data_IF_931731987646
#
_entry.id   IF_931731987646
#
_cell.length_a   1.000
_cell.length_b   1.000
_cell.length_c   1.000
_cell.angle_alpha   90.00
_cell.angle_beta   90.00
_cell.angle_gamma   90.00
#
_symmetry.space_group_name_H-M   'P 1'
#
loop_
_entity.id
_entity.type
_entity.pdbx_description
1 polymer ?
#
# COMPACT_ATOMS: atom_id res chain seq x y z
N UNK A 1 11.03 8.69 6.90
CA UNK A 1 11.73 8.99 5.67
C UNK A 1 12.03 6.97 5.58
N UNK A 2 11.49 6.87 5.06
CA UNK A 2 11.43 5.09 4.18
C UNK A 2 13.44 4.96 5.00
N UNK A 3 14.02 4.84 4.26
CA UNK A 3 15.83 4.31 4.29
C UNK A 3 16.29 4.21 5.32
N UNK A 4 16.09 5.50 5.99
CA UNK A 4 16.27 5.93 7.37
C UNK A 4 15.87 5.43 8.86
N UNK A 5 14.62 5.15 8.50
CA UNK A 5 13.62 4.53 9.59
C UNK A 5 14.22 3.27 10.51
N UNK A 6 15.01 2.41 9.35
CA UNK A 6 16.09 1.13 9.97
C UNK A 6 16.66 1.59 11.27
N UNK A 7 17.41 3.06 11.40
CA UNK A 7 17.59 3.36 12.71
C UNK A 7 17.10 3.12 13.82
N UNK A 8 15.60 3.28 13.58
CA UNK A 8 14.95 3.57 14.75
C UNK A 8 14.30 1.92 15.11
N UNK A 9 14.29 0.98 14.44
CA UNK A 9 13.44 -0.41 14.65
C UNK A 9 13.09 -1.05 15.45
N UNK A 10 14.77 -0.66 16.53
CA UNK A 10 14.26 -1.18 18.11
C UNK A 10 13.04 -0.31 18.22
N UNK A 11 13.35 0.78 18.58
CA UNK A 11 12.33 1.70 19.37
C UNK A 11 10.55 1.36 18.07
N UNK A 12 10.70 1.19 17.16
CA UNK A 12 9.34 0.70 16.28
C UNK A 12 8.76 -0.33 17.56
N UNK A 13 9.01 -1.43 17.56
CA UNK A 13 8.94 -2.64 18.45
C UNK A 13 8.98 -2.59 19.97
N UNK A 14 9.48 -1.89 20.81
CA UNK A 14 9.52 -1.58 21.93
C UNK A 14 8.85 -0.74 22.71
N UNK A 15 8.88 0.30 22.07
CA UNK A 15 8.14 1.90 22.46
C UNK A 15 7.08 1.80 22.21
N UNK A 16 6.57 1.06 21.28
CA UNK A 16 5.31 1.29 20.15
C UNK A 16 4.63 0.19 20.16
N UNK A 17 5.11 -0.99 19.10
CA UNK A 17 4.38 -1.97 18.96
C UNK A 17 3.99 -2.60 19.66
N UNK A 18 4.67 -3.46 20.86
CA UNK A 18 4.51 -4.31 21.96
C UNK A 18 3.72 -3.51 23.24
N UNK A 19 3.79 -2.08 23.14
CA UNK A 19 2.80 -1.39 24.15
C UNK A 19 1.25 -1.19 23.13
N UNK A 20 1.34 -1.37 22.36
CA UNK A 20 -0.25 -0.76 21.47
C UNK A 20 -0.32 0.73 21.48
N UNK A 21 0.69 1.16 21.38
CA UNK A 21 0.46 2.55 21.58
C UNK A 21 0.11 3.50 20.07
N UNK A 22 -1.17 4.05 20.49
CA UNK A 22 -2.04 4.76 18.89
C UNK A 22 -0.89 5.93 18.20
N UNK A 23 0.54 5.42 17.90
CA UNK A 23 0.99 6.05 16.87
C UNK A 23 0.90 5.56 15.55
N UNK A 24 0.85 6.96 15.07
CA UNK A 24 0.75 7.03 13.25
C UNK A 24 2.03 7.32 13.10
N UNK A 25 3.04 6.54 12.02
CA UNK A 25 4.13 6.51 11.35
C UNK A 25 4.10 6.99 9.85
N UNK A 26 4.20 7.78 9.59
CA UNK A 26 3.90 8.50 8.21
C UNK A 26 5.39 8.29 7.70
N UNK A 27 5.65 7.34 6.31
CA UNK A 27 7.01 7.14 5.85
C UNK A 27 6.93 7.70 4.36
N UNK A 28 7.60 8.49 4.53
CA UNK A 28 7.70 9.43 2.97
C UNK A 28 9.24 8.11 2.26
N UNK A 29 9.24 8.70 0.78
CA UNK A 29 10.37 8.24 -0.09
C UNK A 29 10.10 6.64 0.16
N UNK A 30 9.05 5.87 0.17
CA UNK A 30 8.80 4.26 0.04
C UNK A 30 9.14 4.37 -1.48
N UNK A 31 9.80 3.26 -1.98
CA UNK A 31 10.61 2.99 -3.06
C UNK A 31 11.52 4.01 -4.00
N UNK A 32 11.77 3.84 -4.96
CA UNK A 32 12.65 4.27 -5.70
C UNK A 32 12.39 5.47 -6.01
N UNK A 33 13.43 6.41 -4.97
CA UNK A 33 14.03 8.41 -5.16
C UNK A 33 13.68 8.67 -6.02
N UNK A 34 14.94 8.40 -6.92
CA UNK A 34 15.47 9.16 -8.24
C UNK A 34 16.52 9.55 -7.79
N UNK A 35 16.44 10.99 -7.91
CA UNK A 35 17.48 12.07 -7.50
C UNK A 35 18.74 12.04 -6.11
N UNK A 36 17.73 11.58 -5.32
CA UNK A 36 18.04 11.25 -4.04
C UNK A 36 19.18 10.42 -3.53
N UNK A 37 19.02 9.37 -4.71
CA UNK A 37 20.58 8.31 -5.07
C UNK A 37 20.27 6.58 -4.06
N UNK A 38 20.81 6.02 -4.35
CA UNK A 38 20.94 5.06 -3.85
C UNK A 38 20.90 4.49 -2.32
N UNK A 39 21.57 5.57 -1.63
CA UNK A 39 21.31 5.40 -0.23
C UNK A 39 20.45 6.10 0.45
N UNK A 40 18.78 6.29 -0.44
CA UNK A 40 17.83 6.96 0.04
C UNK A 40 16.72 6.25 -0.63
N UNK A 41 16.85 4.87 -1.24
CA UNK A 41 15.43 4.16 -1.96
C UNK A 41 14.98 3.37 -0.62
N UNK A 42 13.97 3.72 -0.80
CA UNK A 42 13.15 2.89 0.17
C UNK A 42 12.55 1.71 0.03
N UNK A 43 13.58 0.73 -0.10
CA UNK A 43 12.87 -0.66 -0.93
C UNK A 43 12.68 -1.92 0.13
N UNK A 44 12.95 -1.44 1.31
CA UNK A 44 13.61 -2.59 2.46
C UNK A 44 12.17 -2.07 3.59
N UNK A 45 11.75 -1.20 3.60
CA UNK A 45 10.46 -0.28 4.93
C UNK A 45 9.29 -1.89 4.95
N UNK A 46 9.14 -2.44 3.77
CA UNK A 46 7.55 -2.99 3.95
C UNK A 46 8.20 -4.29 4.69
N UNK A 47 9.38 -5.07 3.99
CA UNK A 47 10.51 -6.10 4.39
C UNK A 47 10.64 -6.11 6.24
N UNK A 48 11.10 -5.29 6.75
CA UNK A 48 11.86 -5.20 7.75
C UNK A 48 10.15 -4.60 8.99
N UNK A 49 9.28 -3.99 8.66
CA UNK A 49 8.02 -3.52 9.34
C UNK A 49 6.98 -4.49 9.45
N UNK A 50 6.49 -5.70 8.31
CA UNK A 50 5.85 -6.77 8.29
C UNK A 50 5.94 -7.63 9.46
N UNK A 51 7.20 -7.99 10.08
CA UNK A 51 7.31 -8.73 11.02
C UNK A 51 6.97 -8.67 12.17
N UNK A 52 6.79 -7.23 12.22
CA UNK A 52 6.41 -6.64 13.54
C UNK A 52 5.18 -6.72 14.34
N UNK A 53 4.52 -7.65 15.36
CA UNK A 53 3.66 -7.70 15.85
C UNK A 53 2.55 -6.22 16.18
N UNK A 54 1.26 -6.21 16.00
CA UNK A 54 0.34 -5.22 16.00
C UNK A 54 0.62 -4.19 15.36
N UNK A 55 1.61 -4.10 14.38
CA UNK A 55 1.50 -2.85 13.42
C UNK A 55 0.55 -3.13 12.47
N UNK A 56 -0.21 -2.04 12.19
CA UNK A 56 -1.16 -1.70 10.46
C UNK A 56 -0.03 -1.50 9.49
N UNK A 57 0.19 -2.00 8.16
CA UNK A 57 0.94 -1.29 7.46
C UNK A 57 0.42 -1.15 6.03
N UNK A 58 -0.13 0.31 5.59
CA UNK A 58 -1.25 0.71 4.50
C UNK A 58 -0.22 1.37 3.71
N UNK A 59 -0.47 1.45 2.26
CA UNK A 59 -0.05 2.17 1.40
C UNK A 59 -1.20 2.70 0.04
N UNK A 60 -1.18 3.91 0.26
CA UNK A 60 -2.34 4.78 -0.38
C UNK A 60 -1.78 4.74 -1.52
N UNK A 61 -2.92 4.44 -2.69
CA UNK A 61 -3.07 4.53 -3.81
C UNK A 61 -3.15 5.98 -4.63
N UNK A 62 -3.61 6.71 -3.97
CA UNK A 62 -3.91 8.03 -4.05
C UNK A 62 -3.72 9.20 -3.45
N UNK A 63 -3.89 10.35 -3.27
CA UNK A 63 -4.07 11.35 -2.39
C UNK A 63 -5.14 11.24 -1.81
N UNK A 64 -6.46 11.05 -2.39
CA UNK A 64 -7.67 10.50 -1.69
C UNK A 64 -7.51 9.41 -0.58
N UNK A 65 -7.06 8.43 -1.00
CA UNK A 65 -6.96 7.42 -0.07
C UNK A 65 -5.59 7.09 1.00
N UNK A 66 -4.88 8.26 0.70
CA UNK A 66 -3.94 9.04 2.16
C UNK A 66 -4.16 9.69 2.95
N UNK A 67 -5.17 10.65 2.50
CA UNK A 67 -6.17 11.71 3.36
C UNK A 67 -6.98 10.55 4.37
N UNK A 68 -7.67 9.77 3.84
CA UNK A 68 -9.09 8.70 4.21
C UNK A 68 -7.59 7.48 5.45
N UNK A 69 -6.80 7.20 4.76
CA UNK A 69 -5.57 6.28 5.58
C UNK A 69 -5.66 7.20 6.80
N UNK A 70 -4.76 8.47 6.45
CA UNK A 70 -4.90 9.63 7.70
C UNK A 70 -5.66 9.55 9.07
N UNK A 71 -7.19 10.14 8.24
CA UNK A 71 -8.33 9.77 8.67
C UNK A 71 -8.62 8.46 9.79
N UNK A 72 -8.19 7.46 9.24
CA UNK A 72 -8.72 6.58 9.62
C UNK A 72 -7.37 5.61 11.10
N UNK A 73 -6.57 6.17 10.51
CA UNK A 73 -5.48 6.23 11.80
C UNK A 73 -5.09 6.48 12.79
N UNK A 74 -6.10 7.74 13.34
CA UNK A 74 -6.61 8.67 14.02
C UNK A 74 -7.78 7.87 14.62
N UNK A 75 -8.48 7.30 14.67
CA UNK A 75 -9.94 6.47 14.95
C UNK A 75 -9.16 5.53 15.97
N UNK A 76 -10.32 6.14 17.39
CA UNK A 76 -9.94 4.53 18.14
C UNK A 76 -9.96 3.48 17.87
N UNK A 77 -8.87 2.38 18.68
CA UNK A 77 -8.48 1.64 18.54
C UNK A 77 -8.02 0.81 17.61
N UNK A 78 -7.15 1.94 16.73
CA UNK A 78 -6.70 0.75 15.30
C UNK A 78 -5.09 1.13 15.90
N UNK A 79 -4.64 1.38 16.96
CA UNK A 79 -2.96 0.96 17.66
C UNK A 79 -2.23 1.85 16.34
N UNK A 80 -0.74 1.17 16.91
CA UNK A 80 0.45 1.90 15.83
C UNK A 80 -0.30 1.69 14.20
N UNK A 81 0.16 2.53 13.36
CA UNK A 81 0.00 2.13 12.11
C UNK A 81 1.09 2.95 11.27
N UNK A 82 1.42 2.24 9.98
CA UNK A 82 2.25 2.62 9.20
C UNK A 82 1.19 3.52 7.73
N UNK A 83 1.49 4.55 7.29
CA UNK A 83 1.45 5.01 5.88
C UNK A 83 2.96 5.05 5.20
N UNK A 84 2.72 4.63 4.35
CA UNK A 84 4.18 4.64 3.27
C UNK A 84 3.70 5.54 1.86
N UNK A 85 4.10 6.58 1.91
CA UNK A 85 4.23 7.07 0.35
C UNK A 85 5.19 7.34 -0.48
N UNK A 86 5.68 7.69 -1.82
CA UNK A 86 6.81 8.00 -2.19
C UNK A 86 6.96 9.51 -2.45
N UNK A 87 8.09 9.87 -2.37
CA UNK A 87 8.10 11.13 -3.03
C UNK A 87 7.73 11.63 -4.26
N UNK A 88 7.88 12.55 -4.52
CA UNK A 88 6.64 13.18 -5.67
C UNK A 88 5.97 14.23 -5.94
N UNK A 89 5.26 15.06 -6.82
CA UNK A 89 3.88 14.92 -7.20
C UNK A 89 2.97 14.04 -6.88
N UNK A 90 1.68 14.65 -6.47
CA UNK A 90 1.09 13.18 -6.18
C UNK A 90 -0.10 13.62 -8.11
N UNK A 91 -0.87 12.68 -7.91
CA UNK A 91 -1.50 12.02 -9.37
C UNK A 91 -2.58 12.93 -9.53
N UNK A 92 -3.52 13.72 -8.25
CA UNK A 92 -4.23 14.23 -8.07
C UNK A 92 -4.57 15.69 -8.08
N UNK A 93 -4.78 16.72 -8.97
CA UNK A 93 -5.03 17.95 -8.62
C UNK A 93 -5.72 18.34 -7.69
N UNK A 94 -6.92 17.53 -7.43
CA UNK A 94 -7.90 17.90 -6.35
C UNK A 94 -8.08 16.69 -4.99
N UNK A 95 -6.89 17.07 -4.61
CA UNK A 95 -6.53 15.86 -3.40
C UNK A 95 -8.15 15.89 -2.16
N UNK A 96 -8.47 16.97 -2.05
CA UNK A 96 -9.83 16.91 -0.95
C UNK A 96 -11.27 16.36 -1.51
N UNK A 97 -11.02 15.64 -0.31
CA UNK A 97 -11.95 14.50 -0.57
C UNK A 97 -12.75 14.55 0.86
N UNK A 98 -14.16 13.62 0.89
CA UNK A 98 -14.28 13.34 2.62
C UNK A 98 -13.75 12.53 3.72
N UNK A 99 -13.88 12.91 4.69
CA UNK A 99 -12.75 12.21 5.48
C UNK A 99 -13.63 10.83 5.86
N UNK A 100 -13.11 9.83 5.07
CA UNK A 100 -14.22 8.35 5.54
C UNK A 100 -13.17 7.66 5.91
N UNK A 101 -13.63 6.59 6.83
CA UNK A 101 -13.31 5.35 6.88
C UNK A 101 -12.13 4.29 6.37
N UNK A 102 -11.07 3.79 5.97
CA UNK A 102 -11.00 2.59 5.25
C UNK A 102 -10.79 1.64 6.47
N UNK A 103 -11.69 0.56 6.03
CA UNK A 103 -11.90 -0.43 6.51
C UNK A 103 -10.58 -1.45 6.74
N UNK A 104 -9.99 -1.67 7.92
CA UNK A 104 -8.35 -2.28 7.81
C UNK A 104 -8.53 -3.21 7.22
N UNK A 105 -6.92 -3.95 6.54
CA UNK A 105 -7.15 -4.98 6.12
C UNK A 105 -7.89 -5.38 5.05
N UNK A 106 -8.43 -4.74 4.14
CA UNK A 106 -9.10 -4.44 3.28
C UNK A 106 -8.80 -3.88 1.69
N UNK A 107 -8.44 -4.22 0.77
CA UNK A 107 -8.11 -4.39 -0.74
C UNK A 107 -9.17 -3.44 -1.31
N UNK A 108 -8.94 -3.66 -2.72
CA UNK A 108 -10.38 -3.33 -3.60
C UNK A 108 -9.95 -3.94 -4.52
N UNK A 109 -11.20 -4.32 -5.68
CA UNK A 109 -10.85 -4.52 -6.99
C UNK A 109 -10.77 -2.81 -7.73
N UNK A 110 -9.82 -2.55 -8.18
CA UNK A 110 -9.60 -2.03 -9.72
C UNK A 110 -10.38 -1.90 -10.80
N UNK A 111 -10.52 -2.66 -11.71
CA UNK A 111 -10.92 -3.32 -12.69
C UNK A 111 -11.15 -4.51 -12.61
N UNK A 112 -12.57 -5.25 -13.71
CA UNK A 112 -12.26 -6.00 -13.71
C UNK A 112 -11.88 -6.90 -14.69
N UNK A 113 -11.66 -8.46 -14.93
CA UNK A 113 -11.08 -9.03 -15.79
C UNK A 113 -11.51 -10.61 -15.00
N UNK A 114 -11.27 -11.56 -16.92
CA UNK A 114 -10.94 -12.72 -16.81
C UNK A 114 -9.94 -13.76 -17.08
N UNK A 115 -8.80 -13.28 -17.33
CA UNK A 115 -7.78 -14.63 -17.91
C UNK A 115 -6.73 -14.02 -17.04
N UNK A 116 -6.32 -12.92 -16.07
CA UNK A 116 -4.70 -12.45 -15.47
C UNK A 116 -5.36 -11.58 -14.52
N UNK A 117 -5.04 -11.59 -13.21
CA UNK A 117 -5.39 -11.20 -12.29
C UNK A 117 -4.07 -10.41 -12.28
N UNK A 118 -3.66 -9.27 -11.88
CA UNK A 118 -2.89 -8.20 -11.27
C UNK A 118 -3.01 -7.32 -9.57
N UNK A 119 -1.97 -7.94 -9.09
CA UNK A 119 -2.36 -7.38 -7.64
C UNK A 119 -1.20 -6.22 -7.43
N UNK A 120 -1.48 -5.19 -6.93
CA UNK A 120 -0.39 -3.94 -6.80
C UNK A 120 -0.50 -3.77 -5.04
N UNK A 121 0.39 -2.48 -4.87
CA UNK A 121 0.02 -2.11 -3.07
C UNK A 121 0.40 -0.65 -3.43
N UNK A 122 -0.42 0.16 -3.24
CA UNK A 122 -0.07 1.65 -3.07
C UNK A 122 -0.13 2.30 -4.87
N UNK A 123 1.01 3.51 -4.71
CA UNK A 123 0.82 4.20 -6.00
C UNK A 123 1.59 3.45 -7.66
N UNK A 124 1.94 2.61 -6.89
CA UNK A 124 2.68 1.44 -8.19
C UNK A 124 1.44 0.99 -9.61
N UNK A 125 0.39 0.79 -8.48
CA UNK A 125 -0.77 1.25 -8.85
C UNK A 125 -1.36 1.56 -10.64
N UNK A 126 -0.90 3.10 -10.37
CA UNK A 126 -1.24 3.76 -11.76
C UNK A 126 -0.53 3.42 -12.72
N UNK A 127 0.97 2.93 -12.86
CA UNK A 127 1.82 2.54 -13.53
C UNK A 127 1.06 0.86 -14.01
N UNK A 128 0.61 0.06 -13.15
CA UNK A 128 0.16 -1.04 -13.74
C UNK A 128 -1.19 -0.84 -14.52
N UNK A 129 -2.23 -0.13 -14.26
CA UNK A 129 -3.04 0.25 -15.44
C UNK A 129 -2.55 0.92 -16.51
N UNK A 130 -1.94 1.32 -16.71
CA UNK A 130 -1.60 2.21 -17.93
C UNK A 130 -0.67 0.38 -19.00
N UNK A 131 -0.02 -0.15 -17.74
CA UNK A 131 0.96 -1.82 -18.25
C UNK A 131 -0.52 -2.71 -18.99
N UNK A 132 -1.46 -2.46 -18.49
CA UNK A 132 -2.60 -3.41 -18.32
C UNK A 132 -3.57 -2.98 -19.66
N UNK A 133 -3.44 -1.78 -19.89
CA UNK A 133 -4.52 -1.66 -21.39
C UNK A 133 -3.68 -1.68 -22.20
N UNK A 134 -2.39 -1.16 -22.22
CA UNK A 134 -1.54 -1.79 -23.53
C UNK A 134 -1.21 -3.67 -23.39
N UNK A 135 -1.16 -4.24 -22.61
CA UNK A 135 -1.18 -5.41 -22.41
C UNK A 135 -2.28 -6.36 -23.25
N UNK A 136 -3.42 -5.68 -22.57
CA UNK A 136 -4.33 -5.98 -23.07
C UNK A 136 -5.34 -5.46 -24.39
N UNK A 137 -4.82 -4.43 -25.25
CA UNK A 137 -4.71 -3.92 -26.20
C UNK A 137 -3.67 -5.10 -27.75
N UNK A 138 -2.72 -5.38 -26.64
CA UNK A 138 -1.55 -6.14 -27.76
C UNK A 138 -2.08 -7.58 -27.72
N UNK A 139 -2.96 -8.25 -26.50
CA UNK A 139 -3.00 -9.52 -26.39
C UNK A 139 -4.70 -10.49 -26.40
N UNK A 140 -5.08 -9.16 -26.50
CA UNK A 140 -6.64 -9.57 -26.84
C UNK A 140 -7.56 -10.06 -25.76
N UNK A 141 -6.73 -10.46 -24.52
CA UNK A 141 -6.98 -11.01 -22.76
C UNK A 141 -7.78 -9.89 -21.79
N UNK A 142 -8.42 -10.38 -21.02
CA UNK A 142 -8.66 -9.28 -20.18
C UNK A 142 -8.28 -9.66 -18.58
N UNK A 143 -7.69 -8.04 -18.71
CA UNK A 143 -6.81 -8.36 -17.27
C UNK A 143 -7.27 -7.49 -15.74
N UNK A 144 -7.83 -8.62 -14.80
CA UNK A 144 -8.05 -7.41 -13.46
C UNK A 144 -7.15 -7.02 -12.82
N UNK A 145 -7.39 -5.76 -12.16
CA UNK A 145 -6.78 -5.19 -11.08
C UNK A 145 -6.98 -5.23 -9.86
N UNK A 146 -6.44 -5.60 -8.80
CA UNK A 146 -6.88 -4.96 -7.25
C UNK A 146 -5.68 -4.37 -6.94
N UNK A 147 -6.15 -3.58 -6.13
CA UNK A 147 -5.53 -2.77 -4.82
C UNK A 147 -5.19 -3.24 -3.63
N UNK A 148 -3.96 -3.87 -3.07
CA UNK A 148 -4.02 -4.83 -1.51
C UNK A 148 -4.50 -3.68 -0.39
N UNK A 149 -3.87 -2.31 -0.87
CA UNK A 149 -4.04 -0.76 0.24
C UNK A 149 -3.56 -1.40 1.57
N UNK A 150 -3.52 -2.68 2.14
CA UNK A 150 -2.74 -3.18 3.47
C UNK A 150 -1.90 -4.32 3.10
N UNK A 151 -0.39 -4.12 3.38
CA UNK A 151 0.41 -5.30 3.63
C UNK A 151 0.11 -5.93 4.55
N UNK A 152 -0.30 -5.41 5.94
CA UNK A 152 -0.98 -5.72 7.24
C UNK A 152 -1.57 -5.18 7.91
N UNK A 153 -3.37 -5.75 8.04
CA UNK A 153 -3.36 -7.24 8.20
C UNK A 153 -3.09 -7.47 6.45
N UNK A 154 -3.43 -8.57 5.54
CA UNK A 154 -3.75 -8.73 4.60
C UNK A 154 -5.31 -9.16 4.14
N UNK A 155 -6.02 -8.56 3.21
CA UNK A 155 -7.10 -9.32 2.85
C UNK A 155 -6.66 -10.48 2.42
N UNK A 156 -7.07 -11.37 2.94
CA UNK A 156 -6.75 -12.81 2.73
C UNK A 156 -8.54 -13.42 2.31
N UNK A 157 -9.33 -13.04 2.44
CA UNK A 157 -10.40 -13.23 1.44
C UNK A 157 -10.62 -12.74 -0.03
N UNK A 158 -10.10 -11.68 -0.31
CA UNK A 158 -9.90 -11.05 -1.57
C UNK A 158 -8.74 -12.16 -2.39
N UNK A 159 -7.31 -12.32 -1.54
CA UNK A 159 -6.51 -13.22 -2.33
C UNK A 159 -7.32 -14.61 -2.50
N UNK A 160 -8.13 -14.86 -1.72
CA UNK A 160 -8.29 -16.30 -1.66
C UNK A 160 -9.60 -16.47 -3.03
N UNK A 161 -10.46 -14.86 -3.30
CA UNK A 161 -11.07 -15.31 -3.97
C UNK A 161 -9.98 -15.31 -5.60
N UNK A 162 -9.30 -14.26 -5.60
CA UNK A 162 -8.57 -14.19 -6.65
C UNK A 162 -7.86 -15.63 -7.09
N UNK A 163 -7.39 -16.35 -6.33
CA UNK A 163 -6.65 -17.50 -6.48
C UNK A 163 -7.82 -18.89 -6.83
N UNK A 164 -8.98 -18.42 -6.41
CA UNK A 164 -10.16 -19.00 -7.14
C UNK A 164 -10.49 -18.66 -8.34
N UNK A 165 -10.36 -17.83 -9.03
CA UNK A 165 -10.49 -17.20 -10.24
C UNK A 165 -9.73 -17.00 -10.98
N UNK A 166 -8.53 -16.94 -10.48
CA UNK A 166 -7.43 -16.75 -11.87
C UNK A 166 -6.26 -18.10 -11.63
N UNK A 167 -6.22 -18.59 -13.15
CA UNK A 167 -4.74 -19.57 -12.91
C UNK A 167 -3.22 -18.55 -13.19
N UNK A 168 -3.30 -17.58 -13.88
CA UNK A 168 -2.37 -16.25 -14.08
C UNK A 168 -2.71 -15.39 -12.98
N UNK A 169 -1.09 -15.03 -11.89
CA UNK A 169 -1.69 -13.82 -10.86
C UNK A 169 -0.26 -12.92 -11.62
N UNK A 170 -0.01 -11.72 -11.22
CA UNK A 170 1.14 -10.85 -11.38
C UNK A 170 0.84 -10.15 -10.55
N UNK A 171 1.48 -10.11 -9.32
CA UNK A 171 2.17 -8.85 -8.40
C UNK A 171 3.62 -8.06 -8.59
N UNK A 172 2.68 -6.93 -8.48
CA UNK A 172 3.80 -5.61 -8.39
C UNK A 172 4.02 -4.84 -6.90
#
# INVERSE_FOLDING_TARGET
YSSFLQRAYDHIIHDVAIQKLPVTFCIDRAGIVGEDGVTHHGAFDLAYLRPIPNLTIASPFDEHELRRLMYTAQLPDKGPFVIRYPRGRGALVNWKCPMEEIPVGKGRQMKDGKDIAVITLGPIGHAAQQAIESAEAKSGKSIAHYDLRFLKPIDEEMLHEIGQNFTQIVTV
#
